data_IF_856553776778
#
_entry.id   IF_856553776778
#
_cell.length_a   1.000
_cell.length_b   1.000
_cell.length_c   1.000
_cell.angle_alpha   90.00
_cell.angle_beta   90.00
_cell.angle_gamma   90.00
#
_symmetry.space_group_name_H-M   'P 1'
#
loop_
_entity.id
_entity.type
_entity.pdbx_description
1 polymer ?
#
# COMPACT_ATOMS: atom_id res chain seq x y z
N UNK A 1 -35.26 6.67 5.57
CA UNK A 1 -34.37 6.30 5.37
C UNK A 1 -33.52 6.37 6.06
N UNK A 2 -32.32 5.47 6.82
CA UNK A 2 -31.57 5.53 7.82
C UNK A 2 -30.09 6.15 7.24
N UNK A 3 -29.96 7.32 7.35
CA UNK A 3 -27.94 7.20 7.15
C UNK A 3 -27.19 6.41 7.59
N UNK A 4 -26.61 5.53 7.65
CA UNK A 4 -26.04 4.51 7.91
C UNK A 4 -24.75 5.97 7.76
N UNK A 5 -23.71 6.45 8.71
CA UNK A 5 -22.49 7.36 8.29
C UNK A 5 -21.74 6.28 9.14
N UNK A 6 -20.45 5.63 7.86
CA UNK A 6 -19.46 4.72 8.37
C UNK A 6 -18.11 5.35 8.58
N UNK A 7 -17.83 5.26 9.78
CA UNK A 7 -16.51 5.71 10.49
C UNK A 7 -15.55 5.01 9.27
N UNK A 8 -14.51 5.63 8.76
CA UNK A 8 -12.91 4.78 9.01
C UNK A 8 -12.82 4.34 9.92
N UNK A 9 -11.94 3.33 10.18
CA UNK A 9 -11.44 2.09 11.25
C UNK A 9 -10.16 2.78 11.39
N UNK A 10 -9.11 3.62 11.93
CA UNK A 10 -7.77 4.02 11.97
C UNK A 10 -7.05 3.38 13.15
N UNK A 11 -6.46 3.20 13.10
CA UNK A 11 -4.97 2.55 13.83
C UNK A 11 -3.76 3.42 14.09
N UNK A 12 -2.93 4.19 14.89
CA UNK A 12 -1.53 4.45 14.86
C UNK A 12 -0.60 3.66 15.59
N UNK A 13 0.81 3.41 14.91
CA UNK A 13 1.62 2.35 15.10
C UNK A 13 2.68 3.16 15.59
N UNK A 14 4.12 2.54 16.22
CA UNK A 14 5.35 3.45 16.03
C UNK A 14 6.20 2.66 15.25
N UNK A 15 6.88 2.63 14.48
CA UNK A 15 8.20 2.18 13.94
C UNK A 15 9.10 2.88 14.36
N UNK A 16 10.22 2.06 14.20
CA UNK A 16 11.57 2.35 14.69
C UNK A 16 12.43 2.57 13.74
N UNK A 17 13.04 4.00 13.97
CA UNK A 17 13.78 4.94 13.07
C UNK A 17 15.63 4.40 13.03
N UNK A 18 16.32 4.83 12.90
CA UNK A 18 17.67 4.91 13.35
C UNK A 18 17.93 6.39 14.30
N UNK A 19 17.19 7.22 14.19
CA UNK A 19 17.33 8.25 14.54
C UNK A 19 15.99 8.57 15.70
N UNK A 20 15.30 7.76 15.79
CA UNK A 20 13.89 7.78 16.97
C UNK A 20 12.82 6.79 16.95
N UNK A 21 12.05 7.22 16.76
CA UNK A 21 10.56 6.95 16.20
C UNK A 21 9.33 7.65 15.80
N UNK A 22 9.14 6.81 14.77
CA UNK A 22 8.14 7.71 13.96
C UNK A 22 6.13 7.05 14.32
N UNK A 23 5.32 7.76 14.28
CA UNK A 23 4.16 7.37 14.12
C UNK A 23 3.66 6.69 12.84
N UNK A 24 2.69 6.01 12.43
CA UNK A 24 2.52 5.52 11.06
C UNK A 24 0.95 5.55 11.39
N UNK A 25 -0.22 6.14 10.59
CA UNK A 25 -0.99 5.94 10.86
C UNK A 25 -1.71 5.30 9.56
N UNK A 26 -2.79 3.95 10.17
CA UNK A 26 -3.07 3.28 8.56
C UNK A 26 -4.94 2.81 9.01
N UNK A 27 -5.52 3.26 7.76
CA UNK A 27 -6.91 3.00 7.67
C UNK A 27 -7.07 1.37 7.63
N UNK A 28 -8.28 0.76 7.68
CA UNK A 28 -8.64 -0.58 6.96
C UNK A 28 -9.02 -0.31 5.48
N UNK A 29 -8.92 -1.07 4.67
CA UNK A 29 -8.96 -1.13 3.18
C UNK A 29 -10.46 -1.26 3.24
N UNK A 30 -10.81 0.05 2.54
CA UNK A 30 -12.23 -0.62 1.41
C UNK A 30 -12.59 -1.50 0.86
N UNK A 31 -13.52 -1.50 0.34
CA UNK A 31 -14.02 -2.64 -0.57
C UNK A 31 -13.62 -1.94 -1.98
N UNK A 32 -13.72 -0.95 -2.32
CA UNK A 32 -12.82 -0.27 -3.85
C UNK A 32 -11.35 -0.62 -3.51
N UNK A 33 -10.42 -0.57 -2.44
CA UNK A 33 -9.33 -0.90 -2.29
C UNK A 33 -8.72 -1.99 -2.35
N UNK A 34 -9.67 -3.00 -2.25
CA UNK A 34 -9.66 -4.73 -1.94
C UNK A 34 -9.62 -5.06 -3.65
N UNK A 35 -11.03 -4.28 -4.84
CA UNK A 35 -11.03 -4.44 -6.11
C UNK A 35 -9.88 -3.83 -6.91
N UNK A 36 -9.62 -2.86 -6.50
CA UNK A 36 -8.41 -2.54 -7.40
C UNK A 36 -7.16 -3.31 -7.42
N UNK A 37 -6.93 -3.59 -6.08
CA UNK A 37 -5.69 -4.57 -5.56
C UNK A 37 -6.19 -5.74 -6.40
N UNK A 38 -7.16 -6.06 -6.63
CA UNK A 38 -7.25 -7.58 -7.60
C UNK A 38 -7.06 -7.24 -9.60
N UNK A 39 -7.24 -6.11 -9.67
CA UNK A 39 -6.47 -6.04 -10.90
C UNK A 39 -5.54 -5.87 -11.07
N UNK A 40 -4.52 -5.86 -10.49
CA UNK A 40 -2.60 -5.95 -10.16
C UNK A 40 -2.45 -7.37 -10.44
N UNK A 41 -3.29 -8.62 -9.90
CA UNK A 41 -3.65 -9.87 -9.82
C UNK A 41 -4.10 -10.39 -11.44
N UNK A 42 -5.45 -10.12 -11.93
CA UNK A 42 -5.46 -10.09 -13.28
C UNK A 42 -4.72 -10.00 -14.20
N UNK A 43 -3.54 -8.74 -14.61
CA UNK A 43 -2.52 -8.74 -15.62
C UNK A 43 -1.88 -10.03 -15.59
N UNK A 44 -1.95 -11.00 -15.20
CA UNK A 44 -1.13 -12.10 -15.88
C UNK A 44 -1.23 -12.39 -17.36
N UNK A 45 -0.70 -12.04 -18.46
CA UNK A 45 -0.11 -12.16 -19.33
C UNK A 45 -0.19 -13.66 -20.05
N UNK A 46 -0.68 -13.96 -21.08
CA UNK A 46 -0.51 -15.19 -21.55
C UNK A 46 -0.10 -15.24 -22.95
N UNK A 47 1.14 -15.30 -22.69
CA UNK A 47 2.21 -15.43 -23.95
C UNK A 47 2.13 -16.98 -24.65
N UNK A 48 1.18 -16.94 -25.99
CA UNK A 48 1.66 -18.08 -27.17
C UNK A 48 2.97 -17.77 -28.32
N UNK A 49 3.99 -18.51 -27.95
CA UNK A 49 4.62 -18.06 -28.84
C UNK A 49 4.75 -19.46 -29.48
N UNK A 50 4.22 -18.29 -31.21
CA UNK A 50 3.27 -19.61 -32.35
C UNK A 50 4.82 -20.46 -32.91
N UNK A 51 6.08 -19.81 -32.41
CA UNK A 51 7.27 -20.92 -33.16
C UNK A 51 7.37 -21.85 -32.31
N UNK A 52 7.13 -22.40 -31.22
CA UNK A 52 7.10 -23.51 -29.97
C UNK A 52 5.64 -23.89 -29.93
N UNK A 53 4.90 -25.09 -30.96
CA UNK A 53 4.26 -25.59 -30.59
C UNK A 53 4.15 -26.31 -28.97
N UNK A 54 2.79 -25.86 -28.20
CA UNK A 54 2.99 -26.45 -27.38
C UNK A 54 3.57 -25.72 -25.75
N UNK A 55 4.05 -24.77 -25.66
CA UNK A 55 4.77 -24.06 -24.49
C UNK A 55 4.02 -22.44 -24.26
N UNK A 56 2.85 -22.79 -23.45
CA UNK A 56 2.39 -21.57 -23.02
C UNK A 56 3.49 -20.64 -21.77
N UNK A 57 3.99 -20.31 -21.88
CA UNK A 57 4.83 -19.61 -20.63
C UNK A 57 3.79 -18.18 -20.23
N UNK A 58 3.64 -18.47 -18.62
CA UNK A 58 3.10 -17.75 -17.79
C UNK A 58 3.85 -16.98 -17.18
N UNK A 59 4.18 -15.46 -17.97
CA UNK A 59 5.21 -14.31 -17.66
C UNK A 59 4.11 -13.79 -16.80
N UNK A 60 4.18 -14.18 -15.77
CA UNK A 60 3.73 -13.05 -14.23
C UNK A 60 4.62 -12.31 -13.59
N UNK A 61 5.03 -10.68 -14.54
CA UNK A 61 5.53 -9.77 -14.43
C UNK A 61 4.81 -9.13 -12.90
N UNK A 62 5.08 -10.15 -11.92
CA UNK A 62 4.93 -9.79 -10.23
C UNK A 62 6.34 -8.85 -9.82
N UNK A 63 5.55 -7.58 -10.02
CA UNK A 63 6.28 -6.61 -9.11
C UNK A 63 5.66 -6.72 -7.76
N UNK A 64 6.16 -7.38 -6.62
CA UNK A 64 5.80 -7.52 -5.46
C UNK A 64 5.86 -6.12 -4.83
N UNK A 65 6.88 -5.55 -5.27
CA UNK A 65 6.78 -3.44 -4.48
C UNK A 65 5.77 -2.90 -5.06
N UNK A 66 5.44 -3.11 -6.57
CA UNK A 66 4.45 -2.39 -6.83
C UNK A 66 2.69 -2.54 -6.33
N UNK A 67 2.64 -3.71 -5.89
CA UNK A 67 1.33 -4.20 -4.97
C UNK A 67 1.66 -3.69 -3.76
N UNK A 68 2.70 -3.90 -2.58
CA UNK A 68 3.17 -3.22 -1.92
C UNK A 68 3.06 -1.60 -1.82
N UNK A 69 3.96 -0.75 -2.70
CA UNK A 69 3.52 0.15 -3.07
C UNK A 69 1.60 0.90 -2.68
N UNK A 70 1.07 0.08 -3.61
CA UNK A 70 0.01 0.70 -4.07
C UNK A 70 -1.24 -0.01 -2.55
N UNK A 71 -0.93 -0.67 -1.68
CA UNK A 71 -1.65 -0.98 -0.74
C UNK A 71 -1.47 -0.30 0.55
N UNK A 72 -0.09 0.24 0.53
CA UNK A 72 0.49 1.04 1.52
C UNK A 72 -0.33 2.74 1.13
N UNK A 73 0.10 2.95 0.05
CA UNK A 73 -0.71 4.36 -0.68
C UNK A 73 -2.68 4.14 -0.68
N UNK A 74 -2.86 3.45 -0.64
CA UNK A 74 -4.55 2.87 -0.40
C UNK A 74 -4.88 3.23 0.84
N UNK A 75 -3.93 2.69 1.99
CA UNK A 75 -4.59 2.94 3.49
C UNK A 75 -3.56 3.95 4.22
N UNK A 76 -2.59 4.37 3.78
CA UNK A 76 -1.80 5.39 4.55
C UNK A 76 -2.46 6.35 4.18
N UNK A 77 -2.58 7.06 6.54
CA UNK A 77 -3.62 8.38 6.46
C UNK A 77 -2.73 9.66 7.50
N UNK A 78 -2.08 9.04 7.87
CA UNK A 78 -0.98 10.10 8.63
C UNK A 78 0.78 9.04 8.64
N UNK A 79 1.44 9.82 8.49
CA UNK A 79 2.92 9.85 8.89
C UNK A 79 3.57 11.30 9.24
N UNK A 80 4.25 10.71 10.64
CA UNK A 80 5.63 11.42 11.08
C UNK A 80 6.86 11.20 10.57
N UNK A 81 7.18 11.24 9.36
CA UNK A 81 8.08 11.00 8.63
C UNK A 81 8.72 11.85 7.98
N UNK A 82 9.77 12.68 8.18
CA UNK A 82 10.38 14.00 7.25
C UNK A 82 11.88 13.65 6.65
N UNK A 83 12.41 13.93 5.70
CA UNK A 83 13.36 14.00 4.85
C UNK A 83 14.77 14.43 5.82
N UNK A 84 15.93 15.00 5.20
CA UNK A 84 16.75 15.63 5.49
C UNK A 84 16.64 16.77 5.92
N UNK A 85 15.90 17.70 5.00
CA UNK A 85 15.69 19.39 5.19
C UNK A 85 14.55 19.02 6.53
N UNK A 86 14.11 18.22 6.68
CA UNK A 86 12.75 18.53 7.92
C UNK A 86 11.94 18.65 7.49
N UNK A 87 11.52 18.18 5.90
CA UNK A 87 10.03 18.19 5.11
C UNK A 87 9.69 17.03 5.15
N UNK A 88 7.78 17.13 5.54
CA UNK A 88 7.11 15.36 5.87
C UNK A 88 7.19 15.07 4.18
N UNK A 89 7.60 13.97 4.57
CA UNK A 89 7.81 12.61 3.17
C UNK A 89 6.52 12.66 2.64
N UNK A 90 5.77 12.40 3.46
CA UNK A 90 4.10 12.16 3.05
C UNK A 90 3.49 13.59 3.62
N UNK A 91 2.49 13.98 2.50
CA UNK A 91 1.38 15.22 2.86
C UNK A 91 -0.05 14.37 2.82
N UNK A 92 -0.77 15.00 3.81
CA UNK A 92 -1.56 14.55 4.17
C UNK A 92 -3.19 15.40 4.07
N UNK A 93 -4.53 15.52 4.19
CA UNK A 93 -5.90 16.07 3.84
C UNK A 93 -7.22 15.75 4.18
N UNK A 94 -7.46 15.94 4.77
CA UNK A 94 -9.18 15.95 5.78
C UNK A 94 -9.63 15.35 4.16
N UNK A 95 -10.57 14.27 3.55
CA UNK A 95 -11.37 13.39 2.26
C UNK A 95 -12.55 13.99 3.25
N UNK A 96 -13.32 13.56 2.19
CA UNK A 96 -14.94 13.37 2.50
C UNK A 96 -14.70 11.61 3.13
N UNK A 97 -13.94 10.83 3.68
CA UNK A 97 -14.38 10.20 3.93
C UNK A 97 -12.99 9.79 5.46
N UNK A 98 -12.93 10.58 5.71
CA UNK A 98 -11.36 10.78 6.53
C UNK A 98 -10.24 11.29 5.92
N UNK A 99 -9.29 11.25 6.64
CA UNK A 99 -7.78 11.38 6.36
C UNK A 99 -7.10 10.99 5.25
N UNK A 100 -6.31 11.32 4.45
CA UNK A 100 -6.33 10.31 3.24
C UNK A 100 -4.55 11.29 2.35
N UNK A 101 -4.24 10.72 1.76
CA UNK A 101 -2.68 10.85 0.81
C UNK A 101 -3.38 12.18 0.44
N UNK A 102 -1.95 13.43 0.16
CA UNK A 102 -2.57 14.19 -0.60
C UNK A 102 -1.50 14.53 -1.58
N UNK A 103 -1.30 13.37 -2.26
CA UNK A 103 -0.27 13.25 -3.40
C UNK A 103 -0.87 12.44 -4.42
N UNK A 104 -0.21 12.71 -5.80
CA UNK A 104 -0.54 12.02 -7.18
C UNK A 104 0.28 10.97 -6.83
N UNK A 105 0.17 9.91 -7.57
CA UNK A 105 0.69 8.36 -7.55
C UNK A 105 2.07 8.26 -8.22
N UNK A 106 2.76 9.69 -8.71
CA UNK A 106 4.33 9.94 -9.35
C UNK A 106 4.60 10.38 -8.11
N UNK A 107 3.94 11.34 -7.21
CA UNK A 107 5.29 12.17 -6.31
C UNK A 107 4.69 11.07 -5.10
N UNK A 108 3.57 10.38 -4.31
CA UNK A 108 3.97 9.02 -3.84
C UNK A 108 5.06 7.89 -3.85
N UNK A 109 5.00 7.59 -5.44
CA UNK A 109 6.03 6.54 -5.93
C UNK A 109 7.53 7.42 -5.87
N UNK A 110 7.62 8.44 -6.23
CA UNK A 110 9.10 9.39 -5.66
C UNK A 110 9.27 9.03 -4.36
N UNK A 111 8.53 9.46 -3.27
CA UNK A 111 8.76 9.97 -1.97
C UNK A 111 9.37 8.42 -1.74
N UNK A 112 7.99 7.58 -1.51
CA UNK A 112 8.36 5.80 -1.52
C UNK A 112 9.48 5.24 -1.94
N UNK A 113 9.79 5.49 -3.05
CA UNK A 113 11.03 4.88 -3.67
C UNK A 113 12.41 5.28 -3.22
N UNK A 114 12.48 6.50 -2.43
CA UNK A 114 13.36 7.00 -1.77
C UNK A 114 13.83 6.65 -0.11
N UNK A 115 12.68 5.93 0.38
CA UNK A 115 12.84 5.46 1.43
C UNK A 115 13.82 4.49 1.71
N UNK A 116 14.46 4.18 3.10
CA UNK A 116 15.17 3.16 3.17
C UNK A 116 14.16 1.91 3.13
N UNK A 117 14.71 0.76 2.52
CA UNK A 117 13.70 -0.63 3.00
C UNK A 117 13.73 -1.13 3.78
N UNK A 118 14.64 -0.66 4.74
CA UNK A 118 13.83 -1.35 6.31
C UNK A 118 12.43 -0.51 6.66
N UNK A 119 12.49 0.98 6.46
CA UNK A 119 11.64 1.54 6.90
C UNK A 119 9.79 1.34 5.85
N UNK A 120 10.27 0.78 4.50
CA UNK A 120 9.19 0.74 4.28
C UNK A 120 8.51 -0.91 4.21
N UNK A 121 9.51 -1.44 4.84
CA UNK A 121 8.85 -2.60 5.27
C UNK A 121 8.13 -2.45 7.11
N UNK A 122 8.77 -2.10 7.70
CA UNK A 122 8.04 -1.71 8.56
C UNK A 122 6.75 -0.80 8.52
N UNK A 123 6.72 0.18 7.77
CA UNK A 123 5.45 0.39 7.29
C UNK A 123 3.94 -0.56 6.83
N UNK A 124 5.10 -1.49 6.11
CA UNK A 124 3.86 -2.42 5.10
C UNK A 124 3.37 -3.52 6.94
N UNK A 125 4.34 -3.67 7.23
CA UNK A 125 4.25 -4.80 8.23
C UNK A 125 2.44 -3.87 9.24
N UNK A 126 2.71 -2.25 9.19
CA UNK A 126 1.64 -2.15 9.83
C UNK A 126 0.24 -2.39 9.31
N UNK A 127 0.40 -1.94 7.89
CA UNK A 127 -0.38 -2.07 6.61
C UNK A 127 -0.86 -3.83 6.95
N UNK A 128 -0.01 -4.70 7.25
CA UNK A 128 -0.75 -6.16 6.97
C UNK A 128 -1.13 -6.41 8.28
N UNK A 129 -0.65 -5.62 9.53
CA UNK A 129 -1.30 -6.00 10.69
C UNK A 129 -2.87 -5.09 10.85
N UNK A 130 -3.04 -4.26 10.20
CA UNK A 130 -4.34 -3.89 9.99
C UNK A 130 -5.10 -3.71 8.82
N UNK A 131 -4.58 -4.75 7.86
CA UNK A 131 -5.23 -5.34 6.59
C UNK A 131 -5.05 -6.86 6.27
N UNK A 132 -5.12 -7.70 7.65
CA UNK A 132 -4.69 -9.05 7.21
C UNK A 132 -4.90 -10.12 6.15
N UNK A 133 -6.41 -9.20 5.67
CA UNK A 133 -6.92 -10.27 4.53
C UNK A 133 -5.65 -10.12 3.04
N UNK A 134 -4.37 -8.70 2.88
CA UNK A 134 -3.86 -8.61 2.21
C UNK A 134 -2.32 -9.40 2.61
N UNK A 135 -2.22 -10.38 3.33
CA UNK A 135 -1.66 -11.21 4.10
C UNK A 135 -1.70 -12.59 3.07
N UNK A 136 -0.66 -12.61 2.34
CA UNK A 136 -0.89 -13.68 1.53
C UNK A 136 -0.29 -15.40 2.09
N UNK A 137 0.64 -15.05 3.21
CA UNK A 137 1.17 -15.87 4.50
C UNK A 137 -0.05 -16.61 4.82
N UNK A 138 -0.73 -15.47 5.61
CA UNK A 138 -2.04 -15.92 6.29
C UNK A 138 -3.01 -16.58 5.79
N UNK A 139 -3.08 -16.33 4.41
CA UNK A 139 -4.45 -17.51 4.41
C UNK A 139 -3.89 -18.63 3.58
N UNK A 140 -2.70 -19.36 4.55
CA UNK A 140 -2.45 -20.77 3.90
C UNK A 140 -2.81 -21.75 5.09
N UNK A 141 -3.21 -21.54 6.56
CA UNK A 141 -3.77 -22.10 7.62
C UNK A 141 -5.06 -22.25 7.73
#
# INVERSE_FOLDING_TARGET
>A
MTRVSIKPVIKDFQIELPEGVANITIRQARTGDVMRRGEFFAESTLIYDDAQVGRAELKQKRNSYEIRAFEVQATLVGADLEDEEGNPIFRFREGKNGPELNMSDREFLAAWGALPVHITDAIYDCVLEMNPMWDINRLGE
#
